data_IF_734667924538
#
_entry.id   IF_734667924538
#
_cell.length_a   1.000
_cell.length_b   1.000
_cell.length_c   1.000
_cell.angle_alpha   90.00
_cell.angle_beta   90.00
_cell.angle_gamma   90.00
#
_symmetry.space_group_name_H-M   'P 1'
#
loop_
_entity.id
_entity.type
_entity.pdbx_description
1 polymer ?
#
# COMPACT_ATOMS: atom_id res chain seq x y z
N UNK A 1 -11.83 -3.23 5.38
CA UNK A 1 -10.68 -1.82 4.75
C UNK A 1 -11.17 -1.24 3.25
N UNK A 2 -10.65 -0.23 2.57
CA UNK A 2 -11.25 0.00 1.33
C UNK A 2 -9.94 0.17 0.57
N UNK A 3 -10.06 0.04 -0.68
CA UNK A 3 -9.11 -0.88 -1.57
C UNK A 3 -9.04 -0.04 -3.25
N UNK A 4 -8.35 1.22 -3.86
CA UNK A 4 -8.45 1.09 -5.22
C UNK A 4 -7.48 0.25 -5.75
N UNK A 5 -7.68 -0.87 -6.30
CA UNK A 5 -6.89 -1.74 -7.53
C UNK A 5 -6.10 -1.09 -8.34
N UNK A 6 -4.66 -1.00 -8.53
CA UNK A 6 -3.92 -1.00 -9.55
C UNK A 6 -4.55 -1.20 -10.69
N UNK A 7 -4.75 -2.51 -10.82
CA UNK A 7 -5.21 -2.40 -12.11
C UNK A 7 -6.98 -2.82 -12.26
N UNK A 8 -7.83 -2.17 -13.33
CA UNK A 8 -9.09 -2.06 -13.65
C UNK A 8 -9.66 -3.04 -13.96
N UNK A 9 -8.88 -3.92 -14.98
CA UNK A 9 -9.50 -4.42 -16.11
C UNK A 9 -9.32 -6.02 -15.20
N UNK A 10 -8.93 -7.03 -15.93
CA UNK A 10 -9.05 -8.49 -15.63
C UNK A 10 -7.47 -8.43 -16.03
N UNK A 11 -6.72 -8.85 -14.63
CA UNK A 11 -5.55 -9.09 -14.47
C UNK A 11 -5.37 -10.61 -14.76
N UNK A 12 -4.43 -11.05 -14.94
CA UNK A 12 -4.01 -12.43 -14.95
C UNK A 12 -2.64 -12.31 -13.94
N UNK A 13 -2.99 -12.91 -13.12
CA UNK A 13 -1.73 -13.14 -11.36
C UNK A 13 -1.16 -14.03 -11.92
N UNK A 14 0.06 -14.38 -12.48
CA UNK A 14 0.76 -15.94 -12.44
C UNK A 14 1.25 -16.34 -10.73
N UNK A 15 0.41 -16.49 -9.62
CA UNK A 15 0.51 -17.08 -8.48
C UNK A 15 1.88 -17.67 -8.83
N UNK A 16 1.98 -19.02 -9.33
CA UNK A 16 2.79 -20.48 -9.58
C UNK A 16 4.29 -19.79 -9.85
N UNK A 17 4.21 -18.40 -10.18
CA UNK A 17 5.42 -17.77 -10.93
C UNK A 17 6.18 -17.49 -9.62
N UNK A 18 5.35 -16.59 -8.79
CA UNK A 18 6.15 -15.63 -7.89
C UNK A 18 6.43 -16.65 -6.89
N UNK A 19 5.40 -17.98 -6.33
CA UNK A 19 5.67 -18.76 -5.69
C UNK A 19 6.94 -20.02 -5.63
N UNK A 20 7.24 -19.90 -7.05
CA UNK A 20 8.41 -20.73 -7.85
C UNK A 20 9.59 -19.69 -7.62
N UNK A 21 9.53 -18.32 -7.52
CA UNK A 21 10.47 -17.40 -7.20
C UNK A 21 10.37 -17.09 -5.68
N UNK A 22 10.15 -16.99 -5.15
CA UNK A 22 10.15 -17.11 -3.37
C UNK A 22 10.45 -18.68 -2.90
N UNK A 23 10.01 -19.40 -3.58
CA UNK A 23 10.56 -20.83 -3.16
C UNK A 23 9.12 -21.82 -1.84
N UNK A 24 8.41 -21.05 -2.03
CA UNK A 24 7.68 -21.57 -1.15
C UNK A 24 5.83 -20.88 -1.57
N UNK A 25 4.68 -21.79 -1.01
CA UNK A 25 3.47 -21.43 -1.45
C UNK A 25 3.01 -19.95 -0.79
N UNK A 26 2.13 -19.36 -0.80
CA UNK A 26 1.89 -18.33 -0.49
C UNK A 26 0.46 -19.01 0.28
N UNK A 27 0.30 -17.84 1.48
CA UNK A 27 -0.27 -18.33 2.63
C UNK A 27 -1.72 -17.74 1.78
N UNK A 28 -3.13 -18.73 1.98
CA UNK A 28 -4.37 -18.96 1.09
C UNK A 28 -4.55 -18.06 1.11
N UNK A 29 -5.39 -16.65 1.97
CA UNK A 29 -5.53 -15.31 2.64
C UNK A 29 -5.57 -14.40 1.56
N UNK A 30 -3.83 -14.30 1.46
CA UNK A 30 -3.14 -13.63 0.65
C UNK A 30 -3.53 -13.88 -0.65
N UNK A 31 -3.05 -14.96 -0.93
CA UNK A 31 -2.99 -15.55 -2.58
C UNK A 31 -4.54 -14.73 -3.37
N UNK A 32 -5.64 -15.40 -2.33
CA UNK A 32 -6.94 -14.64 -2.96
C UNK A 32 -6.90 -13.32 -3.61
N UNK A 33 -6.23 -12.80 -2.17
CA UNK A 33 -6.39 -11.16 -1.93
C UNK A 33 -5.49 -10.51 -3.41
N UNK A 34 -4.16 -11.49 -3.56
CA UNK A 34 -3.66 -11.28 -5.04
C UNK A 34 -4.27 -11.27 -6.22
N UNK A 35 -5.34 -12.62 -6.30
CA UNK A 35 -5.98 -12.93 -7.46
C UNK A 35 -7.33 -12.05 -7.53
N UNK A 36 -7.75 -11.58 -6.84
CA UNK A 36 -9.09 -10.51 -6.57
C UNK A 36 -8.30 -8.95 -7.15
N UNK A 37 -7.34 -8.63 -6.17
CA UNK A 37 -7.26 -6.93 -6.27
C UNK A 37 -5.48 -7.09 -6.81
N UNK A 38 -4.89 -7.86 -6.56
CA UNK A 38 -3.61 -7.29 -7.28
C UNK A 38 -2.26 -6.26 -6.81
N UNK A 39 -2.84 -6.13 -5.64
CA UNK A 39 -1.99 -4.33 -5.14
C UNK A 39 -3.20 -3.56 -5.22
N UNK A 40 -2.87 -2.34 -4.59
CA UNK A 40 -3.48 -1.10 -4.91
C UNK A 40 -3.35 -0.17 -3.90
N UNK A 41 -3.87 1.11 -4.30
CA UNK A 41 -3.99 2.01 -3.68
C UNK A 41 -5.31 2.11 -1.80
N UNK A 42 -4.67 2.36 -0.96
CA UNK A 42 -5.11 2.27 0.50
C UNK A 42 -5.64 3.77 1.30
N UNK A 43 -5.62 4.80 0.19
CA UNK A 43 -5.75 6.29 0.80
C UNK A 43 -7.14 6.34 2.29
N UNK A 44 -6.74 7.28 2.83
CA UNK A 44 -6.43 7.11 4.41
C UNK A 44 -7.16 5.72 4.92
N UNK A 45 -6.16 4.73 5.14
CA UNK A 45 -6.33 3.64 5.76
C UNK A 45 -5.35 3.49 6.83
N UNK A 46 -5.27 3.47 8.12
CA UNK A 46 -4.57 3.11 9.52
C UNK A 46 -5.02 1.82 9.54
N UNK A 47 -3.45 1.06 10.29
CA UNK A 47 -3.22 0.61 10.68
C UNK A 47 -3.93 0.83 12.65
N UNK A 48 -4.93 0.04 13.17
CA UNK A 48 -5.19 0.21 14.54
C UNK A 48 -4.94 -0.81 15.39
N UNK A 49 -4.17 -0.83 15.22
CA UNK A 49 -3.52 -2.26 16.46
C UNK A 49 -2.05 -1.50 17.16
N UNK A 50 -1.30 -2.66 17.49
CA UNK A 50 0.22 -2.09 18.41
C UNK A 50 0.77 -1.39 17.00
N UNK A 51 1.44 -0.49 17.39
CA UNK A 51 2.08 0.33 16.57
C UNK A 51 1.49 1.29 15.31
N UNK A 52 0.53 1.75 15.22
CA UNK A 52 -0.30 2.73 14.49
C UNK A 52 0.59 2.74 13.35
N UNK A 53 0.12 2.62 12.16
CA UNK A 53 0.95 3.30 11.19
C UNK A 53 -0.33 3.88 9.97
N UNK A 54 -0.09 4.68 9.05
CA UNK A 54 -0.94 4.64 7.70
C UNK A 54 -0.45 3.38 6.98
N UNK A 55 -1.51 2.79 5.72
CA UNK A 55 -1.28 1.97 4.87
C UNK A 55 -1.22 2.58 3.55
N UNK A 56 -0.59 2.98 2.97
CA UNK A 56 -0.71 3.81 1.79
C UNK A 56 -1.26 2.79 0.48
N UNK A 57 -0.51 1.77 0.07
CA UNK A 57 -1.13 0.75 -0.60
C UNK A 57 -0.34 -0.83 -0.27
N UNK A 58 -1.35 -1.57 -1.11
CA UNK A 58 -0.56 -3.16 -0.82
C UNK A 58 0.15 -3.29 -2.58
N UNK A 59 1.10 -4.00 -2.38
CA UNK A 59 2.02 -4.33 -3.72
C UNK A 59 1.71 -5.27 -4.63
N UNK A 60 1.48 -4.98 -5.53
CA UNK A 60 0.61 -5.96 -6.66
C UNK A 60 2.23 -6.82 -7.51
N UNK A 61 1.77 -8.10 -8.27
CA UNK A 61 2.25 -8.52 -9.58
C UNK A 61 2.18 -7.69 -11.00
N UNK A 62 3.46 -7.64 -11.56
CA UNK A 62 3.39 -6.94 -12.96
C UNK A 62 3.00 -5.60 -12.72
N UNK A 63 3.16 -4.96 -11.91
CA UNK A 63 2.99 -3.36 -11.75
C UNK A 63 3.76 -2.57 -12.34
N UNK A 64 3.72 -1.55 -13.38
CA UNK A 64 4.48 -0.97 -14.07
C UNK A 64 5.09 0.05 -12.96
N UNK A 65 4.66 0.29 -12.01
CA UNK A 65 5.21 1.18 -11.30
C UNK A 65 6.02 0.86 -10.68
N UNK A 66 7.06 0.99 -10.30
CA UNK A 66 8.80 -0.26 -9.74
C UNK A 66 8.25 -0.16 -8.12
N UNK A 67 7.70 1.36 -7.68
CA UNK A 67 7.30 1.59 -6.33
C UNK A 67 6.25 0.57 -5.48
N UNK A 68 5.70 0.07 -6.57
CA UNK A 68 4.70 -0.82 -6.07
C UNK A 68 4.59 -2.17 -6.57
N UNK A 69 5.52 -2.32 -7.18
CA UNK A 69 5.95 -3.66 -8.22
C UNK A 69 6.71 -4.69 -6.60
N UNK A 70 5.67 -5.34 -6.66
CA UNK A 70 5.83 -7.27 -5.32
C UNK A 70 7.32 -7.54 -5.99
N UNK A 71 7.45 -7.57 -7.07
CA UNK A 71 8.87 -8.30 -7.96
C UNK A 71 10.09 -7.40 -7.48
N UNK A 72 9.68 -6.42 -8.36
CA UNK A 72 11.02 -5.35 -7.72
C UNK A 72 11.46 -5.26 -6.09
N UNK A 73 9.99 -5.25 -5.43
CA UNK A 73 10.36 -4.76 -3.72
C UNK A 73 11.05 -6.06 -3.43
N UNK A 74 10.43 -7.81 -3.59
CA UNK A 74 10.92 -8.38 -3.29
C UNK A 74 12.76 -8.79 -3.62
N UNK A 75 13.35 -8.64 -4.96
CA UNK A 75 14.79 -8.23 -5.41
C UNK A 75 15.44 -7.55 -4.70
N UNK A 76 14.77 -6.05 -4.64
CA UNK A 76 15.35 -5.45 -3.21
C UNK A 76 15.35 -5.48 -2.22
N UNK A 77 14.49 -6.67 -1.59
CA UNK A 77 14.74 -7.16 -0.16
C UNK A 77 15.86 -8.17 0.12
N UNK A 78 15.90 -8.98 -1.22
CA UNK A 78 16.80 -9.88 -1.12
C UNK A 78 17.74 -9.44 -0.82
N UNK A 79 18.65 -8.37 -1.48
CA UNK A 79 19.56 -7.98 -1.58
C UNK A 79 20.00 -6.70 0.21
N UNK A 80 19.10 -6.82 0.72
CA UNK A 80 18.92 -6.08 1.97
C UNK A 80 19.05 -7.67 3.19
N UNK A 81 18.99 -8.58 2.56
CA UNK A 81 19.00 -9.96 3.50
C UNK A 81 17.50 -9.89 4.17
N UNK A 82 16.27 -9.12 3.80
CA UNK A 82 14.92 -9.12 4.88
C UNK A 82 14.30 -10.55 4.50
N UNK A 83 14.50 -11.50 2.95
CA UNK A 83 14.04 -12.26 2.59
C UNK A 83 14.43 -13.73 2.91
N UNK A 84 15.50 -13.58 3.66
CA UNK A 84 16.50 -14.70 4.53
C UNK A 84 15.56 -15.90 5.74
N UNK A 85 14.62 -14.83 6.10
CA UNK A 85 13.95 -15.10 7.28
C UNK A 85 12.11 -15.40 6.89
N UNK A 86 11.93 -15.68 5.75
CA UNK A 86 10.94 -16.41 5.25
C UNK A 86 10.10 -15.11 4.82
N UNK A 87 10.50 -13.55 5.25
CA UNK A 87 9.42 -12.46 5.11
C UNK A 87 8.97 -11.95 3.53
N UNK A 88 8.20 -11.85 3.09
CA UNK A 88 7.37 -11.35 1.93
C UNK A 88 6.81 -10.18 1.87
N UNK A 89 7.36 -9.08 1.58
CA UNK A 89 6.67 -7.41 1.55
C UNK A 89 5.37 -7.37 1.34
N UNK A 90 4.54 -6.96 1.52
CA UNK A 90 2.99 -7.04 1.13
C UNK A 90 2.16 -5.90 1.08
N UNK A 91 2.74 -4.18 1.92
CA UNK A 91 2.03 -3.01 1.44
C UNK A 91 2.88 -2.16 2.22
N UNK A 92 2.62 -1.21 1.76
CA UNK A 92 4.07 0.11 2.73
C UNK A 92 3.03 1.33 3.49
N UNK A 93 3.62 2.14 4.03
CA UNK A 93 3.43 2.73 5.02
C UNK A 93 4.02 4.59 3.99
N UNK A 94 3.33 5.54 4.75
CA UNK A 94 4.44 7.04 4.20
C UNK A 94 5.94 6.67 4.25
N UNK A 95 6.40 6.39 4.82
CA UNK A 95 7.80 6.39 5.93
C UNK A 95 8.71 5.42 4.89
N UNK A 96 8.27 4.43 3.97
CA UNK A 96 9.10 3.38 3.49
C UNK A 96 9.10 2.18 4.52
N UNK A 97 8.26 2.33 5.49
CA UNK A 97 8.40 0.94 6.16
C UNK A 97 7.29 -0.15 5.24
N UNK A 98 7.52 -1.24 5.55
CA UNK A 98 7.36 -2.48 5.20
C UNK A 98 6.00 -2.93 6.45
N UNK A 99 5.37 -3.48 5.36
CA UNK A 99 4.30 -4.90 6.15
C UNK A 99 4.59 -5.88 5.67
N UNK A 100 5.12 -7.29 6.17
CA UNK A 100 5.45 -8.39 5.66
C UNK A 100 4.38 -9.45 6.01
N UNK A 101 4.54 -10.12 5.51
CA UNK A 101 3.85 -11.44 5.48
C UNK A 101 4.94 -12.77 5.97
N UNK A 102 4.92 -13.57 6.88
CA UNK A 102 5.34 -14.55 7.00
C UNK A 102 5.03 -15.54 6.17
N UNK A 103 6.04 -16.54 5.27
CA UNK A 103 4.95 -17.12 4.68
C UNK A 103 5.17 -18.77 4.97
N UNK A 104 5.76 -18.58 6.16
CA UNK A 104 5.82 -20.37 6.96
C UNK A 104 4.29 -20.12 7.52
N UNK A 105 4.11 -18.93 8.33
CA UNK A 105 3.15 -19.18 9.51
C UNK A 105 1.99 -18.44 9.03
N UNK A 106 2.18 -17.41 8.03
CA UNK A 106 1.14 -16.35 7.89
C UNK A 106 0.92 -15.29 9.23
N UNK A 107 1.76 -15.02 9.55
CA UNK A 107 2.22 -13.86 10.19
C UNK A 107 2.18 -12.73 9.93
N UNK A 108 1.84 -11.82 10.32
CA UNK A 108 1.87 -10.46 9.46
C UNK A 108 3.18 -9.40 10.93
N UNK A 109 3.96 -8.50 10.40
CA UNK A 109 4.96 -8.29 10.60
C UNK A 109 5.42 -6.86 10.29
N UNK A 110 5.33 -5.90 11.05
CA UNK A 110 5.89 -4.60 10.53
C UNK A 110 7.11 -4.45 10.97
N UNK A 111 8.08 -3.87 9.44
CA UNK A 111 9.13 -3.69 9.29
C UNK A 111 9.94 -2.41 8.89
N UNK A 112 10.89 -1.84 9.87
CA UNK A 112 10.91 -0.52 10.21
C UNK A 112 11.92 -0.44 8.62
N UNK A 113 12.09 0.73 8.23
CA UNK A 113 12.63 1.15 7.19
C UNK A 113 14.36 1.28 7.40
N UNK A 114 14.11 2.74 8.44
CA UNK A 114 15.43 2.92 9.07
C UNK A 114 16.34 1.91 9.63
N UNK A 115 15.95 0.73 10.15
CA UNK A 115 16.76 0.05 10.88
C UNK A 115 16.00 -1.52 10.68
N UNK A 116 16.95 -2.31 11.79
CA UNK A 116 16.42 -3.72 11.57
C UNK A 116 15.45 -4.17 12.12
N UNK A 117 14.46 -3.58 12.90
CA UNK A 117 13.50 -3.63 14.07
C UNK A 117 12.56 -4.61 13.17
N UNK A 118 12.08 -5.45 13.34
CA UNK A 118 10.91 -5.79 12.99
C UNK A 118 9.70 -5.97 14.26
N UNK A 119 8.00 -5.97 14.16
CA UNK A 119 7.97 -6.05 15.34
C UNK A 119 6.24 -7.11 14.57
N UNK A 120 5.73 -8.06 15.29
CA UNK A 120 4.81 -9.11 15.04
C UNK A 120 3.20 -7.69 15.59
N UNK A 121 2.46 -8.05 14.57
CA UNK A 121 1.48 -6.97 14.70
C UNK A 121 -0.10 -7.96 14.23
N UNK A 122 -0.10 -9.02 13.44
CA UNK A 122 -1.51 -9.80 13.21
C UNK A 122 -0.90 -11.33 13.34
N UNK A 123 -1.95 -12.31 13.59
CA UNK A 123 -1.69 -13.74 13.55
C UNK A 123 -1.94 -14.40 12.13
N UNK A 124 -2.49 -13.25 11.32
CA UNK A 124 -2.59 -13.74 9.75
C UNK A 124 -3.19 -12.70 8.91
N UNK A 125 -3.36 -12.90 7.61
CA UNK A 125 -3.55 -11.80 6.71
C UNK A 125 -5.35 -11.00 6.94
N UNK A 126 -6.40 -11.84 7.37
CA UNK A 126 -7.38 -11.92 7.61
C UNK A 126 -7.85 -10.75 8.59
N UNK A 127 -7.06 -10.79 9.88
CA UNK A 127 -6.70 -10.33 11.08
C UNK A 127 -6.40 -9.05 10.74
N UNK A 128 -5.58 -8.62 10.03
CA UNK A 128 -4.32 -7.55 9.27
C UNK A 128 -5.43 -6.90 8.91
N UNK A 129 -5.78 -7.13 7.82
CA UNK A 129 -6.79 -6.36 6.73
C UNK A 129 -8.45 -5.84 7.64
N UNK A 130 -9.14 -6.92 9.14
CA UNK A 130 -9.81 -6.53 9.71
C UNK A 130 -9.68 -5.18 10.57
N UNK A 131 -8.67 -5.34 10.90
CA UNK A 131 -7.96 -3.95 11.78
C UNK A 131 -7.53 -2.68 11.25
N UNK A 132 -7.22 -2.72 9.82
CA UNK A 132 -7.37 -1.78 8.70
C UNK A 132 -8.65 -1.06 8.52
N UNK A 133 -8.43 -0.02 9.18
CA UNK A 133 -9.65 0.91 9.23
C UNK A 133 -9.36 1.98 8.03
N UNK A 134 -10.64 2.51 7.10
CA UNK A 134 -10.23 3.22 6.29
C UNK A 134 -11.37 4.05 6.04
N UNK A 135 -11.11 5.61 5.98
CA UNK A 135 -12.17 6.42 5.43
C UNK A 135 -12.10 6.68 3.88
N UNK A 136 -13.30 6.77 3.23
CA UNK A 136 -14.00 6.91 1.97
C UNK A 136 -13.06 8.43 1.31
N UNK A 137 -12.67 8.52 0.30
CA UNK A 137 -12.41 9.24 -0.46
C UNK A 137 -13.36 10.64 -0.59
N UNK A 138 -13.51 11.89 0.33
CA UNK A 138 -14.48 12.28 -0.28
C UNK A 138 -14.40 13.33 -0.95
N UNK A 139 -14.98 14.84 -0.78
CA UNK A 139 -14.65 15.87 -1.79
C UNK A 139 -13.04 16.22 -1.79
N UNK A 140 -12.68 16.33 -3.18
CA UNK A 140 -11.40 16.34 -3.18
C UNK A 140 -11.62 17.95 -3.71
N UNK A 141 -10.46 18.79 -3.31
CA UNK A 141 -10.36 20.28 -3.21
C UNK A 141 -9.79 20.73 -4.34
N UNK A 142 -10.69 21.36 -5.53
CA UNK A 142 -10.34 22.03 -6.86
C UNK A 142 -9.00 23.18 -6.39
N UNK A 143 -8.33 23.40 -7.41
CA UNK A 143 -7.65 24.55 -7.55
C UNK A 143 -7.51 25.97 -6.81
N UNK A 144 -8.93 26.04 -7.30
CA UNK A 144 -9.37 27.50 -7.09
C UNK A 144 -9.83 27.44 -5.11
N UNK A 145 -10.54 26.56 -4.91
CA UNK A 145 -10.95 26.23 -3.38
C UNK A 145 -9.48 26.11 -2.31
N UNK A 146 -8.12 25.07 -2.66
CA UNK A 146 -6.68 25.52 -2.41
C UNK A 146 -6.36 26.96 -2.26
N UNK A 147 -6.41 27.42 -3.63
CA UNK A 147 -5.98 28.95 -3.68
C UNK A 147 -7.21 29.76 -2.73
N UNK A 148 -7.99 29.59 -2.46
CA UNK A 148 -8.76 30.32 -1.26
C UNK A 148 -8.50 30.13 -0.08
N UNK A 149 -7.87 29.43 0.41
CA UNK A 149 -7.86 28.64 1.61
C UNK A 149 -6.51 28.89 1.92
N UNK A 150 -5.70 29.34 0.96
CA UNK A 150 -4.34 29.97 1.68
C UNK A 150 -4.65 31.29 1.35
N UNK A 151 -5.02 31.86 1.36
CA UNK A 151 -6.03 33.66 1.18
C UNK A 151 -6.34 33.34 2.88
N UNK A 152 -7.76 32.71 2.74
CA UNK A 152 -8.29 32.58 4.06
C UNK A 152 -7.21 32.46 5.39
N UNK A 153 -6.19 32.13 5.22
CA UNK A 153 -5.44 31.42 6.22
C UNK A 153 -3.82 32.42 6.13
N UNK A 154 -4.11 33.49 5.51
CA UNK A 154 -3.18 34.98 5.24
C UNK A 154 -1.63 34.10 4.58
N UNK A 155 -1.53 32.97 4.38
CA UNK A 155 -0.45 32.02 3.48
C UNK A 155 -0.45 32.49 2.24
N UNK A 156 -0.73 33.08 1.62
CA UNK A 156 -0.77 33.28 -0.03
C UNK A 156 0.85 33.79 -0.33
N UNK A 157 1.30 34.08 0.33
CA UNK A 157 3.03 35.02 0.33
C UNK A 157 3.87 33.28 -0.20
N UNK A 158 3.29 32.38 0.38
CA UNK A 158 3.98 30.96 0.01
C UNK A 158 3.86 30.53 -1.32
N UNK A 159 2.30 30.94 -1.67
CA UNK A 159 2.21 30.28 -3.13
C UNK A 159 3.27 30.54 -4.10
N UNK A 160 3.69 29.31 -4.74
CA UNK A 160 4.46 28.63 -6.01
C UNK A 160 3.35 28.45 -7.19
N UNK A 161 3.72 28.60 -8.74
CA UNK A 161 2.85 27.42 -9.52
C UNK A 161 2.98 26.42 -9.41
N UNK A 162 4.65 25.99 -8.94
CA UNK A 162 4.95 23.90 -9.01
C UNK A 162 3.88 23.45 -7.35
N UNK A 163 3.16 24.26 -7.12
CA UNK A 163 2.40 23.74 -5.90
C UNK A 163 0.60 23.52 -7.21
N UNK A 164 0.33 24.64 -7.74
CA UNK A 164 -0.68 24.05 -8.62
C UNK A 164 -0.23 22.55 -9.51
N UNK A 165 0.98 22.88 -9.93
CA UNK A 165 1.06 21.55 -10.72
C UNK A 165 0.87 19.94 -9.46
N UNK A 166 1.21 20.01 -8.71
CA UNK A 166 1.66 19.05 -7.37
C UNK A 166 0.01 18.38 -7.48
N UNK A 167 -1.04 19.78 -6.91
CA UNK A 167 -2.11 20.22 -6.30
C UNK A 167 -3.07 19.55 -7.95
N UNK A 168 -2.66 19.72 -9.08
CA UNK A 168 -3.24 19.04 -10.00
C UNK A 168 -2.81 17.43 -9.97
N UNK A 169 -2.21 17.26 -10.02
CA UNK A 169 -1.74 15.34 -9.75
C UNK A 169 -2.12 14.74 -8.83
N UNK A 170 -2.58 15.39 -7.56
CA UNK A 170 -3.11 14.55 -6.52
C UNK A 170 -4.68 15.03 -6.60
N UNK A 171 -5.28 15.82 -7.12
CA UNK A 171 -6.55 15.38 -8.02
C UNK A 171 -6.47 14.45 -8.94
N UNK A 172 -6.33 14.64 -10.05
CA UNK A 172 -5.96 13.69 -10.97
C UNK A 172 -5.75 12.06 -9.75
N UNK A 173 -5.17 11.69 -9.39
CA UNK A 173 -4.87 11.10 -8.88
C UNK A 173 -6.19 10.34 -8.26
N UNK A 174 -6.88 11.35 -7.38
CA UNK A 174 -7.92 11.11 -6.31
C UNK A 174 -9.13 10.97 -6.88
N UNK A 175 -9.44 11.61 -7.74
CA UNK A 175 -10.74 11.75 -8.89
C UNK A 175 -10.57 10.16 -9.53
N UNK A 176 -9.94 9.88 -10.17
CA UNK A 176 -9.57 8.46 -10.63
C UNK A 176 -9.63 7.51 -10.22
N UNK A 177 -9.66 7.19 -8.66
CA UNK A 177 -9.59 6.00 -7.51
C UNK A 177 -11.37 5.84 -7.89
N UNK A 178 -10.93 3.75 -7.51
CA UNK A 178 -12.50 3.35 -7.23
C UNK A 178 -11.93 2.75 -5.88
N UNK A 179 -12.66 2.95 -5.17
CA UNK A 179 -12.65 2.34 -3.52
C UNK A 179 -13.54 1.53 -3.58
N UNK A 180 -13.18 -0.15 -3.24
CA UNK A 180 -14.31 -1.03 -2.76
C UNK A 180 -13.85 -1.61 -1.76
N UNK A 181 -14.46 -2.62 -0.82
CA UNK A 181 -14.23 -3.64 0.34
C UNK A 181 -13.32 -4.49 -0.17
N UNK A 182 -12.25 -5.07 0.66
CA UNK A 182 -11.54 -6.24 0.71
C UNK A 182 -12.55 -7.07 0.92
N UNK A 183 -12.48 -8.39 0.66
CA UNK A 183 -13.47 -9.27 1.42
C UNK A 183 -12.54 -10.70 0.77
N UNK A 184 -12.91 -11.54 1.56
CA UNK A 184 -11.89 -13.21 1.46
C UNK A 184 -12.96 -14.24 1.43
#
# INVERSE_FOLDING_TARGET
MLISKFCKENFNVSLGELENKIGCALPSEYARFLEKYNGGFTPKTKWTGKNKSDIRGFLGIGISDDYWNLEEEIKYEKSNDLFRNSFLPIAKNSFGDLFCINVDDGEIWFAYHDNDKRIKIADGFAEFIAKCKSESIGHIRTIEERKQGMIDAGVWHLFSEDMVEDWQKEIDRYSNMTQEEVTF
#
